data_IF_448186695878
#
_entry.id   IF_448186695878
#
_cell.length_a   1.000
_cell.length_b   1.000
_cell.length_c   1.000
_cell.angle_alpha   90.00
_cell.angle_beta   90.00
_cell.angle_gamma   90.00
#
_symmetry.space_group_name_H-M   'P 1'
#
loop_
_entity.id
_entity.type
_entity.pdbx_description
1 polymer ?
#
# COMPACT_ATOMS: atom_id res chain seq x y z
N UNK A 1 14.84 -13.81 -8.60
CA UNK A 1 13.85 -13.27 -7.66
C UNK A 1 12.89 -12.75 -8.31
N UNK A 2 11.55 -12.65 -8.02
CA UNK A 2 10.44 -12.19 -8.57
C UNK A 2 10.25 -10.85 -8.38
N UNK A 3 10.15 -9.93 -9.54
CA UNK A 3 9.38 -8.58 -9.58
C UNK A 3 8.31 -8.36 -8.67
N UNK A 4 8.27 -7.13 -7.85
CA UNK A 4 7.23 -6.63 -7.47
C UNK A 4 6.05 -6.12 -8.34
N UNK A 5 4.77 -6.12 -8.08
CA UNK A 5 3.92 -5.41 -9.31
C UNK A 5 3.20 -4.61 -7.91
N UNK A 6 3.42 -3.48 -7.98
CA UNK A 6 2.93 -2.22 -6.64
C UNK A 6 1.88 -1.74 -7.53
N UNK A 7 1.07 -1.32 -6.50
CA UNK A 7 0.13 -0.52 -6.31
C UNK A 7 -0.10 0.73 -5.50
N UNK A 8 -0.08 2.14 -5.65
CA UNK A 8 -0.46 3.27 -4.48
C UNK A 8 -1.75 3.72 -5.01
N UNK A 9 -2.27 3.65 -3.70
CA UNK A 9 -3.71 4.58 -3.68
C UNK A 9 -3.82 5.45 -2.38
N UNK A 10 -3.94 6.79 -3.00
CA UNK A 10 -4.05 7.80 -2.59
C UNK A 10 -4.59 8.46 -2.88
N UNK A 11 -5.04 9.73 -2.23
CA UNK A 11 -6.13 10.60 -3.40
C UNK A 11 -5.46 12.04 -3.40
N UNK A 12 -3.81 11.97 -3.05
CA UNK A 12 -3.36 12.62 -3.16
C UNK A 12 -2.13 12.43 -4.21
N UNK A 13 -2.22 13.41 -5.39
CA UNK A 13 -1.04 12.99 -6.59
C UNK A 13 0.27 12.91 -6.36
N UNK A 14 0.63 13.89 -5.22
CA UNK A 14 1.91 14.74 -5.22
C UNK A 14 2.83 13.42 -3.93
N UNK A 15 1.77 12.64 -3.13
CA UNK A 15 2.36 11.88 -2.63
C UNK A 15 2.51 10.43 -3.27
N UNK A 16 1.47 10.41 -4.03
CA UNK A 16 1.93 9.36 -5.28
C UNK A 16 2.91 9.54 -5.47
N UNK A 17 3.91 10.54 -6.30
CA UNK A 17 4.63 10.96 -6.95
C UNK A 17 5.67 10.41 -6.20
N UNK A 18 5.93 11.17 -4.85
CA UNK A 18 6.97 11.27 -4.58
C UNK A 18 7.42 9.58 -3.90
N UNK A 19 6.30 9.02 -3.70
CA UNK A 19 6.46 7.60 -3.47
C UNK A 19 6.78 6.50 -4.16
N UNK A 20 6.39 7.24 -5.67
CA UNK A 20 6.62 6.22 -7.10
C UNK A 20 8.15 6.45 -7.06
N UNK A 21 8.53 7.78 -6.92
CA UNK A 21 10.63 7.85 -6.65
C UNK A 21 10.98 7.64 -5.95
N UNK A 22 10.93 7.17 -4.91
CA UNK A 22 11.18 6.60 -3.54
C UNK A 22 11.84 4.83 -3.98
N UNK A 23 10.39 4.44 -4.04
CA UNK A 23 10.75 3.29 -4.97
C UNK A 23 11.71 2.74 -5.97
N UNK A 24 11.40 3.43 -6.99
CA UNK A 24 11.98 3.21 -7.74
C UNK A 24 14.07 3.61 -7.71
N UNK A 25 13.76 4.93 -7.29
CA UNK A 25 15.37 4.88 -6.96
C UNK A 25 15.89 4.08 -5.77
N UNK A 26 15.06 3.57 -4.93
CA UNK A 26 15.95 2.73 -4.09
C UNK A 26 15.70 1.18 -4.25
N UNK A 27 15.15 0.84 -4.97
CA UNK A 27 14.57 -0.61 -5.34
C UNK A 27 14.57 -1.08 -7.08
N UNK A 28 14.65 -0.53 -7.18
CA UNK A 28 14.52 -0.82 -8.96
C UNK A 28 14.45 -1.53 -9.44
N UNK A 29 16.04 -2.81 -9.21
CA UNK A 29 15.98 -4.03 -9.02
C UNK A 29 14.40 -5.25 -8.78
N UNK A 30 14.30 -4.58 -7.85
CA UNK A 30 12.72 -5.53 -6.89
C UNK A 30 11.52 -5.24 -7.66
N UNK A 31 11.34 -4.28 -8.62
CA UNK A 31 9.95 -3.64 -8.83
C UNK A 31 9.92 -3.75 -10.33
N UNK A 32 8.54 -4.66 -10.55
CA UNK A 32 8.11 -4.73 -12.04
C UNK A 32 7.32 -3.56 -11.87
N UNK A 33 6.29 -3.12 -11.93
CA UNK A 33 5.65 -2.17 -12.18
C UNK A 33 4.83 -1.29 -11.09
N UNK A 34 4.64 -0.11 -11.28
CA UNK A 34 4.08 0.97 -10.08
C UNK A 34 2.55 1.63 -10.76
N UNK A 35 1.79 1.15 -10.12
CA UNK A 35 0.58 1.45 -10.60
C UNK A 35 -0.03 2.42 -10.23
N UNK A 36 -1.26 3.20 -9.98
CA UNK A 36 -2.01 4.05 -9.00
C UNK A 36 -3.33 4.57 -9.25
N UNK A 37 -4.02 4.17 -8.13
CA UNK A 37 -4.94 4.65 -7.96
C UNK A 37 -5.64 5.70 -7.05
N UNK A 38 -6.57 6.26 -6.77
CA UNK A 38 -6.90 7.58 -6.25
C UNK A 38 -8.16 8.09 -4.84
N UNK A 39 -8.81 6.04 -4.64
CA UNK A 39 -9.67 5.92 -4.09
C UNK A 39 -9.95 4.48 -3.83
N UNK A 40 -10.35 4.00 -2.69
CA UNK A 40 -11.00 2.59 -2.68
C UNK A 40 -11.67 2.09 -3.84
N UNK A 41 -12.73 2.43 -4.08
CA UNK A 41 -13.42 2.02 -5.09
C UNK A 41 -12.61 1.62 -6.49
N UNK A 42 -11.69 2.67 -7.18
CA UNK A 42 -11.01 2.79 -8.32
C UNK A 42 -9.69 1.26 -7.72
N UNK A 43 -8.93 1.33 -6.63
CA UNK A 43 -8.34 0.55 -6.11
C UNK A 43 -8.84 -1.20 -5.90
N UNK A 44 -10.02 -1.25 -5.79
CA UNK A 44 -10.72 -2.74 -6.14
C UNK A 44 -11.06 -2.80 -7.31
N UNK A 45 -11.43 -1.75 -7.95
CA UNK A 45 -11.81 -2.20 -9.58
C UNK A 45 -10.23 -2.38 -10.75
N UNK A 46 -9.26 -1.94 -9.81
CA UNK A 46 -8.31 -2.49 -10.78
C UNK A 46 -8.07 -3.74 -10.36
N UNK A 47 -7.84 -4.48 -9.05
CA UNK A 47 -7.18 -5.39 -8.93
C UNK A 47 -8.60 -6.53 -9.30
N UNK A 48 -9.36 -6.28 -9.66
CA UNK A 48 -10.34 -6.97 -10.52
C UNK A 48 -9.46 -7.50 -11.74
N UNK A 49 -8.68 -6.57 -12.14
CA UNK A 49 -8.03 -6.86 -13.78
C UNK A 49 -6.81 -7.60 -13.61
N UNK A 50 -6.23 -7.20 -12.53
CA UNK A 50 -4.84 -7.64 -12.39
C UNK A 50 -3.93 -8.06 -11.44
N UNK A 51 -3.37 -8.80 -11.33
CA UNK A 51 -2.57 -9.11 -9.98
C UNK A 51 -1.30 -8.05 -9.68
N UNK A 52 -1.54 -8.06 -8.25
CA UNK A 52 -0.79 -7.18 -8.08
C UNK A 52 -0.10 -7.77 -6.66
N UNK A 53 1.32 -7.43 -5.88
CA UNK A 53 1.78 -8.08 -4.96
C UNK A 53 1.73 -7.56 -3.58
N UNK A 54 1.73 -5.70 -3.56
CA UNK A 54 1.99 -4.68 -2.83
C UNK A 54 0.74 -3.79 -3.12
N UNK A 55 0.25 -3.22 -1.89
CA UNK A 55 -0.51 -2.13 -2.33
C UNK A 55 0.26 -1.22 -1.11
N UNK A 56 -0.13 -0.37 -1.02
CA UNK A 56 0.71 0.94 -0.68
C UNK A 56 -1.09 1.39 -0.60
N UNK A 57 -1.88 1.59 0.66
CA UNK A 57 -3.01 1.87 1.12
C UNK A 57 -3.17 3.34 2.06
N UNK A 58 -3.44 4.35 1.03
CA UNK A 58 -3.75 5.58 2.46
C UNK A 58 -4.95 5.26 2.78
N UNK A 59 -5.22 5.46 4.27
CA UNK A 59 -6.48 5.39 5.28
C UNK A 59 -7.59 6.36 4.85
N UNK A 60 -7.72 7.47 4.99
CA UNK A 60 -8.72 8.85 4.60
C UNK A 60 -8.60 9.03 3.30
N UNK A 61 -9.63 8.90 2.40
CA UNK A 61 -9.93 8.95 0.87
C UNK A 61 -11.08 9.25 0.46
N UNK A 62 -12.09 10.28 -0.03
CA UNK A 62 -13.40 10.27 -0.50
C UNK A 62 -13.58 8.91 -0.71
N UNK A 63 -14.95 8.87 -0.74
CA UNK A 63 -16.25 7.35 -0.73
C UNK A 63 -15.39 6.80 -0.04
N UNK A 64 -14.97 5.57 -0.74
CA UNK A 64 -14.58 4.29 -0.08
C UNK A 64 -13.19 4.43 0.49
N UNK A 65 -13.02 4.30 1.77
CA UNK A 65 -12.02 4.92 2.80
C UNK A 65 -11.11 3.57 2.61
N UNK A 66 -9.47 3.59 3.48
CA UNK A 66 -8.56 2.65 2.91
C UNK A 66 -8.90 1.49 4.00
N UNK A 67 -9.67 1.34 4.82
CA UNK A 67 -9.87 0.64 6.47
C UNK A 67 -10.92 -0.34 5.68
N UNK A 68 -11.89 0.20 4.33
CA UNK A 68 -13.16 -0.39 3.94
C UNK A 68 -12.03 -1.08 2.68
N UNK A 69 -11.62 -0.69 1.92
CA UNK A 69 -10.93 -1.08 0.76
C UNK A 69 -9.83 -1.88 1.50
N UNK A 70 -9.04 -2.09 2.36
CA UNK A 70 -8.36 -3.02 2.98
C UNK A 70 -8.61 -4.61 2.90
N UNK A 71 -10.05 -4.54 3.70
CA UNK A 71 -11.06 -5.33 4.60
C UNK A 71 -11.17 -6.08 3.05
N UNK A 72 -12.20 -5.58 1.98
CA UNK A 72 -12.57 -6.25 0.86
C UNK A 72 -11.39 -6.87 0.22
N UNK A 73 -10.27 -5.70 -0.14
CA UNK A 73 -8.90 -6.71 -1.06
C UNK A 73 -8.64 -7.74 -0.03
N UNK A 74 -8.01 -7.72 1.15
CA UNK A 74 -6.91 -8.87 1.69
C UNK A 74 -8.09 -10.24 1.68
N UNK A 75 -9.80 -9.98 2.24
CA UNK A 75 -10.12 -11.07 2.06
C UNK A 75 -10.73 -11.72 0.57
N UNK A 76 -10.80 -10.86 -0.51
CA UNK A 76 -10.82 -11.65 -2.07
C UNK A 76 -9.15 -11.73 -2.48
N UNK A 77 -8.24 -11.52 -2.23
CA UNK A 77 -6.87 -11.70 -2.87
C UNK A 77 -6.01 -12.15 -1.69
N UNK A 78 -6.14 -13.60 -1.09
CA UNK A 78 -5.23 -14.30 -0.31
C UNK A 78 -3.63 -13.56 0.19
N UNK A 79 -2.66 -13.53 -1.51
CA UNK A 79 -1.60 -13.20 -1.32
C UNK A 79 -1.01 -11.54 -1.74
N UNK A 80 -2.40 -10.95 -1.87
CA UNK A 80 -1.53 -9.50 -1.63
C UNK A 80 -1.46 -9.04 -0.09
N UNK A 81 -0.18 -8.10 -0.03
CA UNK A 81 -0.16 -7.61 0.81
C UNK A 81 -0.28 -5.91 0.96
N UNK A 82 -0.75 -5.67 2.18
CA UNK A 82 -1.35 -4.24 1.82
C UNK A 82 -0.86 -3.86 3.49
N UNK A 83 -0.18 -2.60 2.81
CA UNK A 83 0.79 -1.87 3.73
C UNK A 83 0.07 -0.55 3.74
N UNK A 84 -0.03 -0.15 4.89
CA UNK A 84 -0.68 1.36 5.31
C UNK A 84 -0.19 2.31 5.55
N UNK A 85 -0.97 3.52 4.80
CA UNK A 85 0.71 4.14 5.04
C UNK A 85 -0.52 5.77 5.39
N UNK A 86 0.05 6.83 5.86
CA UNK A 86 -1.01 7.58 6.59
C UNK A 86 -0.16 8.66 7.64
N UNK A 87 -1.12 10.13 7.51
CA UNK A 87 -0.31 10.58 8.57
C UNK A 87 -0.75 10.27 10.05
N UNK A 88 -1.62 9.78 10.04
CA UNK A 88 -2.26 9.74 11.31
C UNK A 88 -1.19 8.26 12.34
N UNK A 89 -0.97 8.66 13.48
CA UNK A 89 -0.14 7.97 14.48
C UNK A 89 -1.10 7.43 15.40
N UNK A 90 -2.13 7.80 15.68
CA UNK A 90 -2.85 7.58 16.63
C UNK A 90 -3.19 5.93 16.86
N UNK A 91 -2.90 5.33 17.57
CA UNK A 91 -3.49 3.83 18.30
C UNK A 91 -4.36 3.31 17.15
N UNK A 92 -6.01 4.46 17.39
CA UNK A 92 -6.90 3.32 17.06
C UNK A 92 -6.89 3.28 15.52
N UNK A 93 -6.02 4.58 14.81
CA UNK A 93 -5.92 4.28 13.10
C UNK A 93 -5.24 2.81 13.24
N UNK A 94 -4.11 2.84 13.62
CA UNK A 94 -3.31 1.57 13.37
C UNK A 94 -4.01 0.23 13.53
N UNK A 95 -4.52 0.27 14.79
CA UNK A 95 -5.29 -1.19 14.85
C UNK A 95 -6.49 -1.14 13.71
N UNK A 96 -7.17 -0.09 13.63
CA UNK A 96 -8.04 -0.55 12.30
C UNK A 96 -7.87 -0.75 11.34
N UNK A 97 -6.63 -0.33 10.65
CA UNK A 97 -5.90 -1.59 9.36
C UNK A 97 -5.13 -1.81 9.50
N UNK A 98 -4.59 -2.81 10.47
CA UNK A 98 -4.04 -4.16 11.29
C UNK A 98 -5.28 -5.06 10.87
N UNK A 99 -6.57 -4.83 11.81
CA UNK A 99 -7.67 -5.25 11.93
C UNK A 99 -8.41 -5.65 10.44
N UNK A 100 -8.49 -4.85 9.51
CA UNK A 100 -8.61 -4.45 8.16
C UNK A 100 -7.86 -5.82 7.09
N UNK A 101 -6.64 -5.89 7.58
CA UNK A 101 -5.84 -6.72 7.05
C UNK A 101 -4.41 -6.19 6.49
N UNK A 102 -4.06 -5.54 6.89
CA UNK A 102 -3.21 -4.47 6.58
C UNK A 102 -1.93 -5.25 7.29
N UNK A 103 -0.76 -5.23 6.16
CA UNK A 103 0.62 -6.51 7.05
C UNK A 103 1.14 -5.76 8.13
N UNK A 104 1.28 -4.30 7.78
CA UNK A 104 2.28 -3.22 8.37
C UNK A 104 1.88 -1.85 8.29
N UNK A 105 1.90 -0.72 9.27
CA UNK A 105 1.69 0.36 8.49
C UNK A 105 2.93 1.23 8.92
N UNK A 106 2.76 2.56 7.72
CA UNK A 106 3.82 3.52 7.52
C UNK A 106 3.19 4.79 8.02
N UNK A 107 4.08 5.62 8.71
CA UNK A 107 3.47 7.11 8.91
C UNK A 107 4.29 7.82 8.20
N UNK A 108 3.52 8.53 7.07
CA UNK A 108 3.79 9.72 5.85
C UNK A 108 5.00 9.87 6.73
N UNK A 109 5.23 10.81 7.22
CA UNK A 109 5.98 11.73 7.99
C UNK A 109 7.63 11.22 8.32
N UNK A 110 7.39 9.99 8.56
CA UNK A 110 8.35 8.74 8.82
C UNK A 110 8.97 8.02 8.03
N UNK A 111 8.60 8.09 7.05
CA UNK A 111 8.73 6.90 5.65
C UNK A 111 10.52 7.62 5.56
N UNK A 112 11.19 6.52 5.27
CA UNK A 112 12.21 6.54 4.63
C UNK A 112 13.34 5.26 4.22
N UNK A 113 14.24 5.15 3.59
CA UNK A 113 15.01 3.63 2.74
C UNK A 113 14.76 2.55 4.17
N UNK A 114 14.83 2.72 5.19
CA UNK A 114 14.73 2.02 5.91
C UNK A 114 13.52 1.22 6.17
N UNK A 115 12.78 1.65 6.47
CA UNK A 115 11.13 1.93 6.74
C UNK A 115 10.55 0.92 5.35
N UNK A 116 10.81 1.62 4.40
CA UNK A 116 10.19 0.90 2.99
C UNK A 116 10.62 0.00 2.80
N UNK A 117 12.16 -0.27 2.82
CA UNK A 117 12.65 -1.84 2.96
C UNK A 117 12.10 -2.61 3.96
N UNK A 118 11.65 -2.58 4.89
CA UNK A 118 11.07 -3.36 5.59
C UNK A 118 9.97 -3.94 5.34
N UNK A 119 9.07 -2.65 4.87
CA UNK A 119 7.50 -2.74 4.21
C UNK A 119 7.57 -4.12 2.67
N UNK A 120 8.91 -3.57 1.87
CA UNK A 120 8.93 -3.84 0.48
C UNK A 120 9.15 -5.56 0.84
N UNK A 121 9.99 -5.94 2.02
CA UNK A 121 10.48 -7.22 2.12
C UNK A 121 9.67 -8.12 2.66
N UNK A 122 8.54 -7.57 3.27
CA UNK A 122 7.77 -8.61 4.25
C UNK A 122 7.15 -9.55 3.52
N UNK A 123 7.17 -9.58 2.44
CA UNK A 123 6.68 -10.94 1.74
C UNK A 123 7.02 -12.02 2.06
N UNK A 124 8.48 -12.04 2.32
CA UNK A 124 9.29 -12.78 2.31
C UNK A 124 9.47 -13.51 3.96
N UNK A 125 9.05 -13.25 4.68
CA UNK A 125 9.42 -12.77 6.05
C UNK A 125 8.69 -14.04 7.12
N UNK A 126 8.46 -15.05 6.03
CA UNK A 126 7.79 -16.22 7.39
C UNK A 126 9.13 -17.72 7.60
#
# INVERSE_FOLDING_TARGET
MKKLKILIVDDNPHFISALRYMITDLFEERVDSISEAHDGAECLAILKNKVYDLVFMDINMPGKGGVEATREATRMYRNLIVIAVSFHSEMKYIIEMIEAGARTYLIKDEICKESLEKAISIEYSF
#
